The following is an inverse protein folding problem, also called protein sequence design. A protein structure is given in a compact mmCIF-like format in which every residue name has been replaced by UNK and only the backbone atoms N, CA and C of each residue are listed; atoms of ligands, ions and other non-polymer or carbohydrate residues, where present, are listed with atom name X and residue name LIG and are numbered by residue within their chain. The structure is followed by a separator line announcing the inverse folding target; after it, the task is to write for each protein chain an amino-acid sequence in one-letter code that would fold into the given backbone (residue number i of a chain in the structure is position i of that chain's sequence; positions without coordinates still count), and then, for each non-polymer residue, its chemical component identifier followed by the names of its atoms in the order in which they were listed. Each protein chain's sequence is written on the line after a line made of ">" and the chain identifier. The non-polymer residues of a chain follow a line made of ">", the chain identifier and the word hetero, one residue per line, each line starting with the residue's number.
data_IF_240347325641
#
_entry.id   IF_240347325641
#
_cell.length_a   1.000
_cell.length_b   1.000
_cell.length_c   1.000
_cell.angle_alpha   90.00
_cell.angle_beta   90.00
_cell.angle_gamma   90.00
#
_symmetry.space_group_name_H-M   'P 1'
#
loop_
_entity.id
_entity.type
_entity.pdbx_description
1 polymer ?
#
# COMPACT_ATOMS: atom_id res chain seq x y z
N UNK A 1 10.15 29.92 1.81
CA UNK A 1 10.62 31.15 2.96
C UNK A 1 12.13 30.88 3.32
N UNK A 2 12.94 31.55 3.48
CA UNK A 2 14.07 31.85 3.86
C UNK A 2 14.75 30.46 4.51
N UNK A 3 13.85 30.64 5.66
CA UNK A 3 13.63 29.10 6.89
C UNK A 3 13.64 28.04 5.91
N UNK A 4 12.78 27.93 5.26
CA UNK A 4 12.50 26.64 4.41
C UNK A 4 13.79 26.16 3.73
N UNK A 5 14.60 27.12 3.13
CA UNK A 5 15.92 27.05 2.42
C UNK A 5 17.05 26.52 3.70
N UNK A 6 16.85 27.35 4.89
CA UNK A 6 17.88 26.81 5.20
C UNK A 6 17.63 25.67 6.15
N UNK A 7 16.98 25.10 6.69
CA UNK A 7 16.19 23.73 6.69
C UNK A 7 16.48 22.40 5.67
N UNK A 8 16.56 23.34 4.20
CA UNK A 8 16.76 22.10 3.21
C UNK A 8 18.71 21.74 3.42
N UNK A 9 19.49 23.31 3.18
CA UNK A 9 20.67 22.99 3.44
C UNK A 9 21.37 23.00 4.24
N UNK A 10 20.20 22.63 5.38
CA UNK A 10 20.95 21.70 6.90
C UNK A 10 20.84 20.61 7.06
N UNK A 11 19.32 20.24 6.45
CA UNK A 11 19.30 18.81 5.82
C UNK A 11 20.20 17.83 5.10
N UNK A 12 20.53 18.56 4.05
CA UNK A 12 21.54 18.10 3.41
C UNK A 12 23.02 18.11 3.64
N UNK A 13 23.26 19.06 4.22
CA UNK A 13 24.62 19.11 5.21
C UNK A 13 24.72 17.99 5.89
N UNK A 14 23.48 17.36 6.79
CA UNK A 14 23.54 16.00 7.66
C UNK A 14 23.61 15.17 7.08
N UNK A 15 22.96 14.64 6.09
CA UNK A 15 23.00 13.53 4.90
C UNK A 15 24.23 13.41 3.89
N UNK A 16 25.34 14.33 4.06
CA UNK A 16 26.48 14.44 3.48
C UNK A 16 27.82 14.00 4.18
N UNK A 17 27.48 14.03 5.38
CA UNK A 17 28.18 13.86 6.59
C UNK A 17 28.35 12.85 6.98
N UNK A 18 27.44 11.60 7.12
CA UNK A 18 27.27 10.40 6.93
C UNK A 18 26.28 10.11 6.11
N UNK A 19 26.33 8.67 5.51
CA UNK A 19 25.51 8.13 4.19
C UNK A 19 25.13 6.75 5.02
N UNK A 20 25.25 6.34 6.55
CA UNK A 20 24.65 5.74 7.17
C UNK A 20 22.92 6.71 7.83
N UNK A 21 22.76 7.57 8.10
CA UNK A 21 22.08 8.42 8.06
C UNK A 21 20.61 8.38 7.29
N UNK A 22 19.47 8.07 8.15
CA UNK A 22 18.04 7.85 7.09
C UNK A 22 17.71 8.98 7.08
N UNK A 23 17.22 9.54 5.79
CA UNK A 23 17.24 10.80 5.36
C UNK A 23 16.14 11.41 6.23
N UNK A 24 14.47 10.34 6.45
CA UNK A 24 13.74 10.48 6.96
C UNK A 24 14.11 11.20 8.80
N UNK A 25 14.81 10.27 9.34
CA UNK A 25 14.85 10.64 10.39
C UNK A 25 15.52 12.14 10.74
N UNK A 26 16.87 12.31 9.68
CA UNK A 26 17.19 13.43 9.81
C UNK A 26 16.39 14.94 9.79
N UNK A 27 15.83 14.34 8.33
CA UNK A 27 14.58 15.59 8.16
C UNK A 27 13.77 16.16 9.66
N UNK A 28 13.18 14.74 10.20
CA UNK A 28 12.08 14.59 11.17
C UNK A 28 12.71 15.36 12.55
N UNK A 29 14.31 15.21 12.87
CA UNK A 29 15.10 16.14 13.72
C UNK A 29 15.29 17.43 13.71
N UNK A 30 15.53 17.77 12.04
CA UNK A 30 15.41 19.12 12.38
C UNK A 30 14.19 19.63 12.55
N UNK A 31 12.99 19.23 11.61
CA UNK A 31 11.52 19.51 11.66
C UNK A 31 11.37 19.95 13.30
N UNK A 32 11.12 18.62 13.75
CA UNK A 32 10.71 18.54 15.27
C UNK A 32 11.32 19.73 16.47
N UNK A 33 12.97 20.03 16.00
CA UNK A 33 13.45 20.78 16.65
C UNK A 33 13.12 22.14 16.87
N UNK A 34 12.71 22.57 18.28
CA UNK A 34 12.30 23.88 19.14
C UNK A 34 10.79 24.00 18.77
N UNK A 35 10.59 22.87 18.63
CA UNK A 35 8.62 22.57 18.35
C UNK A 35 7.88 23.03 19.04
N UNK A 36 6.62 24.14 19.07
CA UNK A 36 6.10 24.38 19.98
C UNK A 36 4.58 24.28 19.31
N UNK A 37 3.39 23.34 19.90
CA UNK A 37 2.66 23.22 19.47
C UNK A 37 1.56 24.46 19.51
N UNK A 38 1.24 24.98 18.20
CA UNK A 38 0.23 26.19 17.65
C UNK A 38 -0.94 26.45 18.64
N UNK A 39 -1.37 27.22 18.68
CA UNK A 39 -2.49 27.70 18.92
C UNK A 39 -3.31 28.25 18.70
N UNK A 40 -3.10 27.90 17.51
CA UNK A 40 -3.84 28.65 15.92
C UNK A 40 -4.91 27.00 15.70
N UNK A 41 -6.36 27.56 15.05
CA UNK A 41 -6.81 26.64 14.60
C UNK A 41 -6.90 26.48 12.82
N UNK A 42 -5.69 26.51 12.33
CA UNK A 42 -5.18 26.46 11.05
C UNK A 42 -4.71 25.33 10.75
N UNK A 43 -4.60 24.11 11.43
CA UNK A 43 -3.51 22.81 11.25
C UNK A 43 -1.79 23.21 11.52
N UNK A 44 -1.09 24.59 11.33
CA UNK A 44 0.03 25.11 11.56
C UNK A 44 0.66 25.07 12.63
N UNK A 45 1.71 24.39 12.71
CA UNK A 45 2.75 25.23 13.72
C UNK A 45 4.34 25.48 13.31
N UNK A 46 5.14 26.08 14.75
CA UNK A 46 6.07 26.36 14.57
C UNK A 46 7.02 25.08 14.75
N UNK A 47 8.02 24.79 13.49
CA UNK A 47 9.00 23.94 13.37
C UNK A 47 10.34 24.55 13.28
N UNK A 48 11.28 23.67 12.67
CA UNK A 48 12.62 23.93 12.95
C UNK A 48 13.33 25.03 13.49
N UNK A 49 13.08 25.30 15.17
CA UNK A 49 13.12 25.89 15.80
C UNK A 49 12.49 27.79 15.99
N UNK A 50 11.32 27.57 15.13
CA UNK A 50 10.39 28.55 14.97
C UNK A 50 11.13 29.58 13.34
N UNK A 51 12.05 29.26 12.89
CA UNK A 51 12.44 29.54 11.52
C UNK A 51 11.35 29.31 9.98
N UNK A 52 10.09 27.98 10.78
CA UNK A 52 9.55 27.78 9.40
C UNK A 52 8.63 27.33 10.25
N UNK A 53 7.22 28.21 9.68
CA UNK A 53 5.39 27.87 9.62
C UNK A 53 5.53 26.22 9.01
N UNK A 54 5.45 25.19 9.28
CA UNK A 54 4.90 24.19 9.00
C UNK A 54 2.98 23.59 8.85
N UNK A 55 2.60 23.23 8.06
CA UNK A 55 1.33 22.42 8.13
C UNK A 55 0.92 21.14 7.94
N UNK A 56 0.14 20.79 8.88
CA UNK A 56 -0.39 19.23 8.28
C UNK A 56 -1.36 19.04 6.73
N UNK A 57 -0.90 18.45 6.29
CA UNK A 57 -1.47 18.85 4.97
C UNK A 57 -2.83 17.25 5.17
N UNK A 58 -4.12 17.43 4.65
CA UNK A 58 -4.77 16.29 4.70
C UNK A 58 -4.57 15.16 3.52
N UNK A 59 -4.69 13.81 4.67
CA UNK A 59 -4.42 12.55 3.72
C UNK A 59 -5.61 11.57 3.00
N UNK A 60 -6.28 12.71 2.12
CA UNK A 60 -6.97 12.08 1.21
C UNK A 60 -6.19 13.19 0.05
N UNK A 61 -6.00 14.39 0.00
CA UNK A 61 -5.07 14.96 -0.95
C UNK A 61 -3.82 13.92 -1.05
N UNK A 62 -2.98 14.06 -0.05
CA UNK A 62 -1.89 13.72 0.42
C UNK A 62 -1.60 12.57 0.85
N UNK A 63 -1.79 11.76 0.39
CA UNK A 63 -2.09 10.10 0.27
C UNK A 63 -0.67 9.58 1.02
N UNK A 64 -0.44 8.82 2.29
CA UNK A 64 0.81 7.94 2.20
C UNK A 64 0.29 6.45 1.84
N UNK A 65 1.33 5.23 1.74
CA UNK A 65 1.10 4.34 1.48
C UNK A 65 -0.26 3.39 2.23
N UNK A 66 -0.54 3.86 3.47
CA UNK A 66 -1.78 3.26 3.72
C UNK A 66 -2.89 4.00 3.99
N UNK A 67 -3.05 5.43 4.02
CA UNK A 67 -3.76 6.24 3.98
C UNK A 67 -4.48 5.94 2.09
N UNK A 68 -3.98 5.60 1.47
CA UNK A 68 -4.36 5.72 -0.22
C UNK A 68 -4.63 4.85 -0.16
N UNK A 69 -3.60 3.32 -0.19
CA UNK A 69 -3.93 1.86 -0.66
C UNK A 69 -5.05 1.34 0.26
N UNK A 70 -4.67 1.72 1.33
CA UNK A 70 -5.46 0.58 2.75
C UNK A 70 -6.84 1.46 2.78
N UNK A 71 -6.68 2.32 3.40
CA UNK A 71 -7.85 3.37 4.00
C UNK A 71 -8.83 3.83 2.84
N UNK A 72 -7.66 4.14 1.26
CA UNK A 72 -8.76 4.84 0.64
C UNK A 72 -9.76 6.05 0.91
N UNK A 73 -9.13 6.89 1.29
CA UNK A 73 -9.36 8.56 2.05
C UNK A 73 -9.66 9.42 1.13
N UNK A 74 -9.07 9.46 -0.12
CA UNK A 74 -9.06 9.54 -1.80
C UNK A 74 -10.69 9.60 -1.84
N UNK A 75 -11.41 8.49 -1.76
CA UNK A 75 -12.82 8.00 -2.19
C UNK A 75 -13.82 8.76 -1.05
N UNK A 76 -13.36 9.34 -0.08
CA UNK A 76 -14.18 9.93 1.22
C UNK A 76 -14.97 11.38 0.47
N UNK A 77 -14.09 12.01 -0.41
CA UNK A 77 -13.89 13.48 -0.91
C UNK A 77 -13.91 13.19 -2.46
N UNK A 78 -14.70 14.61 -3.06
CA UNK A 78 -15.12 14.74 -4.38
C UNK A 78 -13.99 15.28 -5.04
N UNK A 79 -12.63 15.01 -4.85
CA UNK A 79 -11.30 15.64 -5.54
C UNK A 79 -10.23 14.02 -5.26
N UNK A 80 -9.59 14.32 -6.30
CA UNK A 80 -8.36 13.65 -6.90
C UNK A 80 -6.85 13.74 -5.85
N UNK A 81 -6.39 12.90 -5.54
CA UNK A 81 -5.37 13.05 -4.49
C UNK A 81 -4.18 13.97 -5.79
N UNK A 82 -3.47 14.90 -4.97
CA UNK A 82 -2.69 15.50 -5.66
C UNK A 82 -1.23 15.12 -5.24
N UNK A 83 -1.07 14.41 -4.75
CA UNK A 83 0.41 13.57 -4.50
C UNK A 83 0.11 12.45 -3.78
N UNK A 84 0.78 11.36 -4.05
CA UNK A 84 0.73 9.94 -3.63
C UNK A 84 2.30 9.55 -2.64
N UNK A 85 2.28 9.46 -1.59
CA UNK A 85 3.86 9.42 -1.58
C UNK A 85 4.00 7.69 -0.70
N UNK A 86 4.15 7.05 -1.68
CA UNK A 86 4.34 5.43 -1.04
C UNK A 86 5.69 4.85 -0.26
N UNK A 87 4.66 5.42 1.22
CA UNK A 87 5.63 5.35 2.56
C UNK A 87 5.19 3.90 3.12
N UNK A 88 5.91 3.12 3.77
CA UNK A 88 5.37 2.17 4.85
C UNK A 88 4.87 1.27 4.28
N UNK A 89 5.31 1.01 3.39
CA UNK A 89 5.15 -0.25 2.53
C UNK A 89 6.25 -1.57 2.49
N UNK A 90 5.35 -2.43 2.06
CA UNK A 90 5.92 -3.89 2.55
C UNK A 90 6.69 -3.92 0.89
N UNK A 91 8.01 -5.06 1.41
CA UNK A 91 8.39 -5.46 -0.16
C UNK A 91 9.76 -4.51 -0.83
N UNK A 92 9.80 -3.52 0.19
CA UNK A 92 10.88 -2.21 -0.29
C UNK A 92 10.36 -1.60 -1.97
N UNK A 93 11.31 -1.12 -2.86
CA UNK A 93 11.30 -1.04 -4.06
C UNK A 93 10.33 -1.41 -5.13
N UNK A 94 10.12 -2.78 -4.64
CA UNK A 94 9.35 -3.56 -5.89
C UNK A 94 8.09 -3.90 -5.45
N UNK A 95 7.69 -4.00 -3.89
CA UNK A 95 6.36 -3.73 -3.57
C UNK A 95 5.92 -2.24 -3.58
N UNK A 96 6.55 -0.82 -3.55
CA UNK A 96 6.00 -0.22 -4.16
C UNK A 96 5.42 0.07 -5.57
N UNK A 97 6.40 -0.09 -6.50
CA UNK A 97 6.44 -0.63 -7.96
C UNK A 97 5.01 -1.32 -7.95
N UNK A 98 4.87 -2.60 -7.72
CA UNK A 98 3.78 -3.55 -7.33
C UNK A 98 2.18 -3.01 -6.78
N UNK A 99 2.33 -1.91 -5.51
CA UNK A 99 1.41 -1.22 -5.28
C UNK A 99 0.76 -0.18 -6.26
N UNK A 100 1.36 0.98 -6.82
CA UNK A 100 1.19 1.60 -8.28
C UNK A 100 0.68 0.65 -9.22
N UNK A 101 1.15 -0.56 -9.80
CA UNK A 101 0.32 -1.32 -10.62
C UNK A 101 -0.60 -1.72 -10.30
N UNK A 102 -0.56 -2.16 -9.30
CA UNK A 102 -2.34 -2.37 -8.16
C UNK A 102 -3.37 -1.22 -8.79
N UNK A 103 -3.11 -0.17 -8.44
CA UNK A 103 -3.73 1.19 -8.38
C UNK A 103 -3.86 1.88 -9.60
N UNK A 104 -3.43 1.07 -10.69
CA UNK A 104 -3.24 1.74 -12.28
C UNK A 104 -2.43 3.10 -12.57
N UNK A 105 -1.73 3.72 -11.53
CA UNK A 105 -0.31 4.71 -10.87
C UNK A 105 1.02 4.47 -11.80
N UNK A 106 1.27 3.31 -12.19
CA UNK A 106 2.75 2.85 -12.92
C UNK A 106 2.52 2.89 -14.16
N UNK A 107 3.29 4.15 -14.93
CA UNK A 107 3.40 3.66 -16.29
C UNK A 107 4.26 2.81 -16.94
N UNK A 108 4.02 1.63 -17.80
CA UNK A 108 4.42 0.50 -18.06
C UNK A 108 4.42 0.78 -19.36
N UNK A 109 5.60 0.35 -20.29
CA UNK A 109 5.58 0.06 -21.49
C UNK A 109 4.33 -0.77 -22.32
N UNK A 110 3.49 -0.11 -23.06
CA UNK A 110 2.61 -1.85 -23.91
C UNK A 110 2.87 -2.32 -23.95
N UNK A 111 4.11 -3.28 -24.12
CA UNK A 111 4.27 -4.54 -23.68
C UNK A 111 3.96 -5.50 -22.41
N UNK A 112 4.34 -4.68 -21.56
CA UNK A 112 3.60 -4.91 -20.06
C UNK A 112 2.22 -5.85 -20.45
N UNK A 113 1.62 -4.91 -20.75
CA UNK A 113 -0.24 -5.60 -20.82
C UNK A 113 -0.27 -6.04 -21.99
N UNK A 114 0.44 -6.42 -23.07
CA UNK A 114 0.31 -7.62 -23.52
C UNK A 114 1.15 -8.79 -24.24
N UNK A 115 1.44 -9.62 -23.20
CA UNK A 115 2.23 -10.45 -23.03
C UNK A 115 2.42 -11.56 -23.98
N UNK A 116 3.14 -12.16 -24.19
CA UNK A 116 3.01 -13.27 -25.25
C UNK A 116 2.15 -14.14 -24.78
N UNK A 117 1.18 -15.25 -25.24
CA UNK A 117 0.01 -16.05 -25.34
C UNK A 117 -1.29 -15.64 -24.36
N UNK A 118 -1.04 -14.37 -23.96
CA UNK A 118 -2.30 -13.40 -23.61
C UNK A 118 -2.31 -13.57 -22.56
N UNK A 119 -3.00 -12.30 -21.75
CA UNK A 119 -3.88 -12.35 -19.96
C UNK A 119 -4.78 -13.33 -20.18
N UNK A 120 -4.81 -13.84 -18.96
CA UNK A 120 -5.96 -14.85 -18.01
C UNK A 120 -6.03 -14.17 -17.28
N UNK A 121 -7.45 -13.49 -17.34
CA UNK A 121 -7.95 -12.83 -15.50
C UNK A 121 -8.73 -14.14 -15.06
N UNK A 122 -8.91 -14.71 -13.85
CA UNK A 122 -9.30 -14.97 -12.77
C UNK A 122 -10.68 -14.41 -12.20
N UNK A 123 -12.08 -15.10 -12.23
CA UNK A 123 -12.92 -14.09 -11.41
C UNK A 123 -12.31 -15.09 -9.67
N UNK A 124 -12.72 -14.36 -8.86
CA UNK A 124 -12.70 -14.86 -7.57
C UNK A 124 -14.09 -15.51 -7.31
N UNK A 125 -14.37 -16.34 -6.57
CA UNK A 125 -16.04 -16.87 -6.14
C UNK A 125 -16.54 -15.45 -5.54
N UNK A 126 -15.45 -14.67 -4.10
CA UNK A 126 -16.62 -13.63 -3.86
C UNK A 126 -16.40 -12.73 -4.54
N UNK A 127 -16.88 -12.42 -5.75
CA UNK A 127 -17.22 -11.89 -6.66
C UNK A 127 -17.96 -11.66 -7.69
N UNK A 128 -18.26 -13.14 -7.82
CA UNK A 128 -19.34 -13.56 -8.13
C UNK A 128 -20.72 -13.36 -7.24
N UNK A 129 -21.44 -12.87 -8.41
CA UNK A 129 -23.10 -12.72 -7.80
C UNK A 129 -23.55 -13.61 -6.94
N UNK A 130 -24.68 -13.61 -5.67
CA UNK A 130 -25.05 -14.74 -5.18
C UNK A 130 -26.00 -15.43 -6.02
N UNK A 131 -26.24 -16.90 -6.37
CA UNK A 131 -26.91 -17.23 -6.58
C UNK A 131 -26.31 -18.46 -7.83
N UNK A 132 -25.13 -17.92 -8.53
CA UNK A 132 -24.02 -18.53 -9.21
C UNK A 132 -23.39 -19.77 -8.83
N UNK A 133 -22.70 -19.37 -7.20
CA UNK A 133 -21.63 -20.10 -6.77
C UNK A 133 -22.19 -20.27 -5.27
N UNK A 134 -22.43 -21.26 -4.16
CA UNK A 134 -22.58 -21.61 -2.92
C UNK A 134 -21.24 -21.22 -2.04
N UNK A 135 -21.43 -19.56 -1.97
CA UNK A 135 -20.50 -18.68 -1.60
C UNK A 135 -20.08 -19.40 0.19
N UNK A 136 -18.90 -19.21 0.42
CA UNK A 136 -18.61 -18.83 1.90
C UNK A 136 -19.33 -17.60 1.88
N UNK A 137 -20.46 -17.51 3.35
CA UNK A 137 -21.08 -16.16 3.52
C UNK A 137 -20.34 -14.81 3.57
N UNK A 138 -21.01 -14.29 2.65
CA UNK A 138 -19.66 -12.43 2.97
C UNK A 138 -20.40 -12.71 4.32
N UNK A 139 -21.63 -13.00 4.89
CA UNK A 139 -22.48 -12.69 6.44
C UNK A 139 -21.32 -12.98 7.22
N UNK A 140 -20.20 -14.04 6.98
CA UNK A 140 -18.95 -14.93 8.40
C UNK A 140 -18.24 -13.69 7.94
N UNK A 141 -18.17 -13.00 6.92
CA UNK A 141 -16.71 -12.03 7.14
C UNK A 141 -17.12 -10.70 7.36
N UNK A 142 -18.28 -9.99 7.16
CA UNK A 142 -18.72 -8.75 7.58
C UNK A 142 -19.26 -8.40 9.45
N UNK A 143 -17.83 -8.94 9.91
CA UNK A 143 -17.96 -8.68 11.08
C UNK A 143 -17.07 -7.24 11.18
N UNK A 144 -17.49 -6.55 12.47
CA UNK A 144 -16.76 -5.49 12.89
C UNK A 144 -15.43 -5.40 13.89
N UNK A 145 -15.26 -6.76 14.13
CA UNK A 145 -14.04 -7.61 14.57
C UNK A 145 -14.18 -8.67 13.98
N UNK A 146 -13.91 -9.29 12.56
CA UNK A 146 -13.20 -10.33 12.34
C UNK A 146 -12.20 -11.13 13.65
N UNK A 147 -12.56 -12.42 14.01
CA UNK A 147 -11.79 -13.20 14.52
C UNK A 147 -10.32 -13.52 13.69
N UNK A 148 -9.41 -13.62 14.44
CA UNK A 148 -8.31 -14.02 13.84
C UNK A 148 -7.81 -15.36 12.71
N UNK A 149 -8.66 -16.17 13.52
CA UNK A 149 -8.90 -17.08 13.10
C UNK A 149 -9.91 -17.15 11.23
N UNK A 150 -10.91 -16.39 11.73
CA UNK A 150 -11.69 -16.01 10.32
C UNK A 150 -11.03 -15.39 8.95
N UNK A 151 -9.91 -14.41 10.13
CA UNK A 151 -8.84 -13.70 9.04
C UNK A 151 -7.97 -14.97 7.86
N UNK A 152 -7.61 -15.82 8.87
CA UNK A 152 -6.55 -16.98 8.25
C UNK A 152 -7.66 -17.80 7.31
N UNK A 153 -9.18 -17.86 7.93
CA UNK A 153 -9.56 -19.02 6.92
C UNK A 153 -10.22 -18.42 5.22
N UNK A 154 -10.43 -16.76 5.66
CA UNK A 154 -10.99 -16.04 4.20
C UNK A 154 -9.26 -15.72 3.45
N UNK A 155 -8.00 -15.42 4.10
CA UNK A 155 -7.08 -15.64 2.97
C UNK A 155 -6.71 -17.18 2.50
N UNK A 156 -6.50 -18.23 3.42
CA UNK A 156 -6.64 -19.20 2.70
C UNK A 156 -7.39 -19.95 2.08
N UNK A 157 -8.63 -19.63 1.78
CA UNK A 157 -9.73 -19.40 0.25
C UNK A 157 -9.02 -18.80 -0.39
N UNK A 158 -8.71 -17.79 -0.54
CA UNK A 158 -8.31 -17.35 -1.91
C UNK A 158 -6.93 -17.42 -1.93
N UNK A 159 -6.37 -17.73 -1.66
CA UNK A 159 -4.73 -18.12 -1.86
C UNK A 159 -5.14 -19.29 -2.72
N UNK A 160 -5.93 -20.75 -1.90
CA UNK A 160 -6.07 -21.73 -2.93
C UNK A 160 -7.08 -21.86 -4.30
N UNK A 161 -7.79 -20.25 -4.35
CA UNK A 161 -8.10 -19.71 -6.09
C UNK A 161 -7.15 -19.99 -7.04
N UNK A 162 -6.04 -19.11 -5.82
CA UNK A 162 -5.14 -18.07 -6.76
C UNK A 162 -4.12 -19.16 -6.93
N UNK A 163 -4.02 -20.84 -6.39
CA UNK A 163 -3.17 -21.65 -7.04
C UNK A 163 -3.41 -21.68 -8.09
N UNK A 164 -4.89 -22.84 -8.19
CA UNK A 164 -5.68 -22.89 -8.82
C UNK A 164 -6.04 -21.95 -10.61
N UNK A 165 -6.12 -20.62 -10.29
CA UNK A 165 -5.59 -20.06 -11.36
C UNK A 165 -4.29 -20.37 -11.85
N UNK A 166 -3.47 -20.08 -11.27
CA UNK A 166 -1.69 -19.72 -11.36
C UNK A 166 -1.75 -21.30 -12.43
N UNK A 167 -1.93 -22.14 -11.88
CA UNK A 167 -2.10 -23.67 -12.30
C UNK A 167 -3.00 -23.82 -13.98
N UNK A 168 -3.99 -23.00 -14.11
CA UNK A 168 -4.85 -22.97 -15.43
C UNK A 168 -4.09 -21.99 -15.97
N UNK A 169 -2.98 -20.77 -15.93
CA UNK A 169 -2.39 -20.18 -16.61
C UNK A 169 -1.58 -20.79 -17.04
N UNK A 170 -0.51 -21.15 -16.39
CA UNK A 170 0.59 -22.14 -16.68
C UNK A 170 -0.01 -23.15 -17.99
N UNK A 171 -1.00 -24.01 -17.66
CA UNK A 171 -0.87 -24.96 -18.59
C UNK A 171 -1.93 -24.70 -20.07
N UNK A 172 -2.12 -23.19 -20.03
CA UNK A 172 -2.48 -22.21 -21.23
C UNK A 172 -1.52 -21.48 -21.86
N UNK A 173 -0.41 -21.05 -20.90
CA UNK A 173 0.64 -20.74 -21.83
C UNK A 173 0.33 -18.94 -21.79
N UNK A 174 -0.81 -18.96 -20.38
CA UNK A 174 -0.76 -17.49 -20.40
C UNK A 174 -0.38 -16.67 -18.84
N UNK A 175 -0.23 -15.38 -18.87
CA UNK A 175 0.16 -14.62 -17.68
C UNK A 175 -1.33 -14.48 -17.25
N UNK A 176 -1.13 -14.68 -15.74
CA UNK A 176 -1.80 -14.42 -14.90
C UNK A 176 -2.57 -13.15 -14.67
N UNK A 177 -3.18 -12.47 -14.78
CA UNK A 177 -3.58 -11.22 -14.61
C UNK A 177 -3.86 -11.28 -12.81
N UNK A 178 -3.23 -10.88 -11.84
CA UNK A 178 -3.49 -11.41 -9.93
C UNK A 178 -4.90 -10.92 -9.91
N UNK A 179 -5.79 -11.71 -9.14
CA UNK A 179 -6.61 -11.70 -8.65
C UNK A 179 -6.74 -10.67 -7.52
N UNK A 180 -7.89 -9.80 -7.26
CA UNK A 180 -7.73 -8.81 -6.50
C UNK A 180 -8.38 -9.41 -4.87
N UNK A 181 -7.45 -9.40 -3.63
CA UNK A 181 -7.62 -10.20 -2.33
C UNK A 181 -8.51 -9.54 -1.68
N UNK A 182 -9.39 -10.13 -0.60
CA UNK A 182 -9.80 -9.64 0.65
C UNK A 182 -8.93 -9.61 1.80
N UNK A 183 -8.73 -8.50 2.89
CA UNK A 183 -8.43 -8.71 4.07
C UNK A 183 -9.05 -8.81 5.11
N UNK A 184 -9.24 -9.55 5.79
CA UNK A 184 -9.71 -9.35 7.37
C UNK A 184 -8.84 -8.42 8.52
N UNK A 185 -7.76 -8.57 8.49
CA UNK A 185 -6.58 -7.65 8.89
C UNK A 185 -6.15 -6.84 8.25
N UNK A 186 -4.99 -5.63 8.68
CA UNK A 186 -4.27 -5.20 8.13
C UNK A 186 -2.99 -5.38 8.24
N UNK A 187 -1.99 -5.40 7.66
CA UNK A 187 -0.47 -5.96 7.57
C UNK A 187 0.19 -4.69 8.68
N UNK A 188 0.92 -4.87 9.45
CA UNK A 188 1.44 -4.24 10.01
C UNK A 188 2.53 -4.62 11.06
N UNK A 189 3.77 -3.90 11.25
CA UNK A 189 5.15 -4.34 12.10
C UNK A 189 4.90 -4.23 13.78
N UNK A 190 3.60 -4.24 14.52
CA UNK A 190 3.41 -4.05 15.89
C UNK A 190 2.22 -4.66 15.64
N UNK A 191 1.69 -4.66 16.95
CA UNK A 191 0.30 -5.69 17.20
C UNK A 191 -0.98 -5.28 17.14
N UNK A 192 -2.02 -5.44 16.60
CA UNK A 192 -3.14 -4.79 16.29
C UNK A 192 -4.44 -5.82 16.22
N UNK A 193 -5.28 -4.98 16.65
CA UNK A 193 -6.95 -5.66 17.05
C UNK A 193 -7.54 -6.35 15.42
N UNK A 194 -6.86 -5.91 14.53
CA UNK A 194 -7.32 -6.00 13.18
C UNK A 194 -7.06 -4.88 12.29
N UNK A 195 -6.93 -3.48 12.61
CA UNK A 195 -6.63 -2.56 12.09
C UNK A 195 -5.42 -1.47 13.01
N UNK A 196 -4.87 -0.92 11.99
CA UNK A 196 -3.94 -0.04 12.60
C UNK A 196 -4.29 1.26 13.33
N UNK A 197 -3.35 1.28 14.85
CA UNK A 197 -3.93 2.12 15.78
C UNK A 197 -4.04 3.52 14.91
N UNK A 198 -5.87 4.32 15.26
CA UNK A 198 -5.88 5.81 14.40
C UNK A 198 -6.40 5.82 12.69
N UNK A 199 -6.93 4.54 12.23
CA UNK A 199 -7.26 3.79 10.84
C UNK A 199 -8.58 3.57 10.91
N UNK A 200 -9.25 4.34 11.31
CA UNK A 200 -10.42 4.18 12.19
C UNK A 200 -11.86 4.31 10.90
N UNK A 201 -11.72 4.58 10.02
CA UNK A 201 -12.68 5.39 8.99
C UNK A 201 -13.20 4.07 8.13
N UNK A 202 -13.07 2.68 7.95
CA UNK A 202 -12.32 2.27 6.60
C UNK A 202 -13.37 0.41 7.37
N UNK A 203 -13.65 -0.18 6.21
CA UNK A 203 -14.36 -1.37 6.88
C UNK A 203 -13.95 -2.91 6.91
N UNK A 204 -13.98 -3.55 7.10
CA UNK A 204 -13.61 -5.07 6.91
C UNK A 204 -14.89 -5.98 6.45
N UNK A 205 -14.54 -6.72 6.02
CA UNK A 205 -13.07 -7.00 5.09
C UNK A 205 -12.61 -6.46 4.11
N UNK A 206 -11.88 -5.76 3.48
CA UNK A 206 -11.44 -4.70 2.46
C UNK A 206 -10.24 -5.09 1.51
N UNK A 207 -10.22 -4.64 0.41
CA UNK A 207 -9.35 -4.95 -0.71
C UNK A 207 -7.84 -4.88 -0.17
N UNK A 208 -7.20 -5.82 -0.03
CA UNK A 208 -5.83 -5.46 0.55
C UNK A 208 -5.50 -5.58 -0.90
N UNK A 209 -3.76 -4.37 -0.71
CA UNK A 209 -3.03 -5.19 -1.87
C UNK A 209 -2.17 -6.18 -1.46
N UNK A 210 -1.72 -7.07 -2.41
CA UNK A 210 -1.53 -8.45 -2.74
C UNK A 210 -0.07 -8.63 -1.43
N UNK A 211 0.27 -7.77 -1.37
CA UNK A 211 1.20 -7.58 -0.37
C UNK A 211 1.17 -7.66 1.40
N UNK A 212 -0.36 -7.65 1.30
CA UNK A 212 -0.31 -8.35 2.56
C UNK A 212 -0.49 -9.72 2.62
N UNK A 213 -0.46 -10.36 1.59
CA UNK A 213 -0.99 -11.63 1.95
C UNK A 213 0.17 -12.47 1.43
N UNK A 214 1.00 -11.83 0.17
CA UNK A 214 2.40 -12.51 -0.81
C UNK A 214 3.17 -11.91 -0.21
N UNK A 215 4.42 -12.80 -0.41
CA UNK A 215 5.70 -12.35 -0.87
C UNK A 215 6.01 -12.10 -1.99
N UNK A 216 5.93 -11.11 -2.46
CA UNK A 216 6.32 -10.26 -3.82
C UNK A 216 7.93 -10.43 -4.51
N UNK A 217 8.57 -10.02 -3.11
CA UNK A 217 10.28 -9.89 -3.80
C UNK A 217 10.71 -11.56 -4.51
N UNK A 218 10.27 -12.70 -3.34
CA UNK A 218 10.59 -13.91 -3.74
C UNK A 218 9.16 -14.35 -5.11
N UNK A 219 8.33 -14.10 -5.23
CA UNK A 219 7.52 -14.10 -6.64
C UNK A 219 8.08 -13.73 -7.48
N UNK A 220 8.87 -12.32 -7.45
CA UNK A 220 9.16 -11.29 -8.83
C UNK A 220 10.62 -12.13 -8.98
N UNK A 221 11.20 -12.84 -8.16
CA UNK A 221 12.66 -13.38 -8.19
C UNK A 221 12.84 -14.85 -8.73
N UNK A 222 12.14 -15.75 -8.04
CA UNK A 222 11.44 -16.81 -8.71
C UNK A 222 11.10 -16.62 -10.59
N UNK A 223 10.23 -15.56 -10.80
CA UNK A 223 9.95 -15.60 -12.63
C UNK A 223 11.33 -15.02 -13.20
N UNK A 224 12.16 -14.42 -12.55
CA UNK A 224 13.30 -13.96 -13.27
C UNK A 224 14.44 -15.10 -13.56
N UNK A 225 14.03 -15.92 -12.36
CA UNK A 225 15.16 -17.06 -12.69
C UNK A 225 14.45 -18.55 -13.71
N UNK A 226 13.06 -17.84 -14.22
CA UNK A 226 12.73 -19.32 -14.64
C UNK A 226 12.88 -18.59 -16.41
N UNK A 227 12.43 -17.03 -16.91
CA UNK A 227 12.61 -16.82 -17.77
C UNK A 227 14.20 -15.88 -18.17
N UNK A 228 15.28 -16.59 -19.20
CA UNK A 228 16.86 -15.95 -19.03
C UNK A 228 16.29 -14.62 -19.46
N UNK A 229 16.11 -13.70 -18.93
CA UNK A 229 16.13 -12.36 -18.90
C UNK A 229 17.42 -11.73 -18.73
N UNK A 230 18.30 -11.24 -19.64
CA UNK A 230 19.53 -10.58 -18.66
C UNK A 230 19.31 -9.31 -17.77
N UNK A 231 20.16 -9.38 -17.18
CA UNK A 231 20.59 -8.80 -15.76
C UNK A 231 19.74 -6.66 -16.27
#
# INVERSE_FOLDING_TARGET
>A
TAGAKELAKEWMKVLEKDAKVWDQNAFNDLFRRGNRPSTSKDRTFSCYSGKCTCGILNVASFGSGHTFFVQRQYEAVPHEPYVLHATFQFSGTEGKRHRMREAELWLDPPEYYDPPGGLLVYTPTWMVPAGKIKMLPREKVAAKKLATDTHFALVHYQLGELRRAMALAGALGRTLVLPPLLCGYDRWWAPHTGKIPGSGSWTLPFLCPADHVLDLPPMLGALKGQNGMPK
#
